data_IF_449051499412
#
_entry.id   IF_449051499412
#
_cell.length_a   1.000
_cell.length_b   1.000
_cell.length_c   1.000
_cell.angle_alpha   90.00
_cell.angle_beta   90.00
_cell.angle_gamma   90.00
#
_symmetry.space_group_name_H-M   'P 1'
#
loop_
_entity.id
_entity.type
_entity.pdbx_description
1 polymer ?
#
# COMPACT_ATOMS: atom_id res chain seq x y z
N UNK A 1 46.44 1.61 -18.03
CA UNK A 1 45.27 0.80 -16.73
C UNK A 1 43.68 0.84 -17.52
N UNK A 2 43.37 0.07 -18.12
CA UNK A 2 41.90 0.18 -18.44
C UNK A 2 41.44 -0.04 -17.51
N UNK A 3 40.39 1.29 -16.80
CA UNK A 3 39.42 0.89 -16.02
C UNK A 3 38.13 0.21 -16.72
N UNK A 4 38.11 -0.99 -15.89
CA UNK A 4 37.22 -1.73 -16.03
C UNK A 4 35.80 -1.59 -15.88
N UNK A 5 35.04 -1.71 -17.17
CA UNK A 5 33.83 -0.94 -17.14
C UNK A 5 32.77 -1.88 -16.06
N UNK A 6 32.52 -1.00 -14.95
CA UNK A 6 31.76 -1.65 -14.00
C UNK A 6 30.48 -2.15 -14.54
N UNK A 7 30.44 -3.49 -14.51
CA UNK A 7 29.31 -4.16 -15.11
C UNK A 7 28.31 -3.37 -13.71
N UNK A 8 26.78 -3.07 -14.99
CA UNK A 8 25.87 -2.48 -14.59
C UNK A 8 24.73 -3.62 -13.55
N UNK A 9 24.78 -3.36 -12.55
CA UNK A 9 23.63 -4.12 -11.59
C UNK A 9 22.44 -4.94 -12.10
N UNK A 10 22.34 -5.96 -12.46
CA UNK A 10 20.82 -6.80 -12.66
C UNK A 10 20.46 -7.05 -11.65
N UNK A 11 18.87 -6.27 -11.91
CA UNK A 11 17.92 -6.86 -10.44
C UNK A 11 16.71 -7.08 -11.21
N UNK A 12 16.00 -8.26 -10.47
CA UNK A 12 15.15 -8.88 -10.60
C UNK A 12 14.15 -8.58 -10.06
N UNK A 13 12.95 -8.30 -10.29
CA UNK A 13 11.86 -7.70 -9.51
C UNK A 13 10.74 -8.77 -9.76
N UNK A 14 10.28 -9.24 -8.81
CA UNK A 14 9.08 -10.34 -8.14
C UNK A 14 8.47 -10.14 -7.52
N UNK A 15 6.94 -10.49 -8.12
CA UNK A 15 5.44 -9.92 -7.69
C UNK A 15 4.56 -9.04 -8.51
N UNK A 16 3.61 -8.60 -7.77
CA UNK A 16 2.20 -7.93 -8.80
C UNK A 16 0.99 -8.42 -7.69
N UNK A 17 0.24 -8.42 -8.79
CA UNK A 17 -1.14 -8.77 -8.32
C UNK A 17 -2.51 -7.00 -8.14
N UNK A 18 -1.62 -6.72 -6.97
CA UNK A 18 -2.15 -5.26 -6.43
C UNK A 18 -1.44 -4.27 -6.85
N UNK A 19 -2.23 -3.24 -6.75
CA UNK A 19 -1.19 -1.56 -6.85
C UNK A 19 -0.33 -1.17 -5.36
N UNK A 20 -0.80 -1.67 -4.41
CA UNK A 20 0.08 -1.93 -3.21
C UNK A 20 1.02 -3.10 -3.00
N UNK A 21 1.60 -3.20 -4.16
CA UNK A 21 2.47 -4.23 -4.47
C UNK A 21 3.16 -3.51 -5.27
N UNK A 22 3.06 -3.47 -6.46
CA UNK A 22 3.12 -2.62 -7.69
C UNK A 22 4.04 -1.67 -7.98
N UNK A 23 3.14 -0.44 -7.58
CA UNK A 23 3.65 0.61 -7.15
C UNK A 23 4.64 1.17 -6.71
N UNK A 24 4.95 0.65 -5.28
CA UNK A 24 6.32 0.74 -4.75
C UNK A 24 7.28 0.03 -5.70
N UNK A 25 6.85 -1.69 -5.99
CA UNK A 25 8.14 -1.64 -7.17
C UNK A 25 8.89 -0.95 -7.83
N UNK A 26 8.03 -0.45 -8.45
CA UNK A 26 8.10 0.63 -9.61
C UNK A 26 8.70 1.67 -9.56
N UNK A 27 8.68 1.74 -8.26
CA UNK A 27 9.37 3.43 -7.93
C UNK A 27 10.94 3.33 -7.64
N UNK A 28 10.98 1.78 -6.81
CA UNK A 28 12.30 1.60 -6.55
C UNK A 28 13.07 0.83 -8.07
N UNK A 29 12.36 0.46 -9.12
CA UNK A 29 13.00 0.25 -10.33
C UNK A 29 13.40 1.55 -10.77
N UNK A 30 12.55 2.57 -10.84
CA UNK A 30 13.65 3.84 -11.19
C UNK A 30 14.31 4.56 -10.86
N UNK A 31 14.44 4.29 -9.66
CA UNK A 31 15.33 4.50 -8.62
C UNK A 31 16.91 3.64 -9.06
N UNK A 32 16.41 2.92 -9.04
CA UNK A 32 17.93 1.54 -9.51
C UNK A 32 18.40 2.17 -10.76
N UNK A 33 17.61 2.26 -11.43
CA UNK A 33 17.62 3.39 -13.58
C UNK A 33 18.07 4.13 -13.31
N UNK A 34 17.91 5.27 -12.73
CA UNK A 34 18.41 6.20 -12.53
C UNK A 34 19.57 6.97 -11.89
N UNK A 35 19.95 6.48 -10.77
CA UNK A 35 21.01 6.40 -10.21
C UNK A 35 21.59 5.38 -9.65
N UNK A 36 21.82 4.60 -10.21
CA UNK A 36 22.50 2.85 -10.19
C UNK A 36 22.57 2.52 -11.34
N UNK A 37 22.42 2.85 -12.73
CA UNK A 37 22.20 2.26 -13.93
C UNK A 37 22.22 0.83 -14.23
N UNK A 38 21.12 0.60 -12.92
CA UNK A 38 21.04 -0.96 -13.22
C UNK A 38 20.04 -1.59 -14.44
N UNK A 39 19.85 -2.41 -15.00
CA UNK A 39 18.92 -3.40 -15.71
C UNK A 39 18.22 -4.15 -14.92
N UNK A 40 16.32 -3.59 -14.86
CA UNK A 40 15.79 -4.18 -14.18
C UNK A 40 14.89 -4.92 -14.92
N UNK A 41 14.41 -6.15 -14.55
CA UNK A 41 13.42 -6.88 -15.68
C UNK A 41 12.44 -7.63 -14.04
N UNK A 42 10.95 -7.22 -14.85
CA UNK A 42 10.02 -8.06 -14.10
C UNK A 42 9.18 -8.97 -14.20
N UNK A 43 9.00 -9.96 -13.26
CA UNK A 43 8.75 -11.17 -12.61
C UNK A 43 6.95 -11.23 -12.26
N UNK A 44 6.12 -11.72 -12.95
CA UNK A 44 4.52 -11.17 -12.85
C UNK A 44 3.86 -12.11 -13.34
N UNK A 45 2.18 -11.92 -13.15
CA UNK A 45 1.45 -12.85 -13.74
C UNK A 45 0.42 -12.61 -15.00
N UNK A 46 0.07 -12.86 -15.83
CA UNK A 46 -0.75 -12.15 -16.80
C UNK A 46 -2.29 -11.63 -16.56
N UNK A 47 -2.52 -11.94 -14.95
CA UNK A 47 -3.94 -11.30 -14.32
C UNK A 47 -3.25 -10.11 -13.44
N UNK A 48 -2.18 -9.97 -12.99
CA UNK A 48 -2.35 -8.91 -11.88
C UNK A 48 -2.30 -7.53 -12.67
N UNK A 49 -2.34 -6.52 -12.13
CA UNK A 49 -1.56 -5.65 -12.30
C UNK A 49 -0.34 -5.05 -12.84
N UNK A 50 0.74 -6.36 -12.93
CA UNK A 50 1.56 -5.48 -13.09
C UNK A 50 1.96 -5.96 -15.24
N UNK A 51 0.90 -6.71 -15.46
CA UNK A 51 0.85 -6.82 -16.88
C UNK A 51 0.75 -5.74 -17.43
N UNK A 52 0.46 -4.78 -17.12
CA UNK A 52 -0.19 -3.81 -17.42
C UNK A 52 0.72 -2.22 -17.10
N UNK A 53 1.03 -2.20 -16.06
CA UNK A 53 1.92 -0.98 -15.50
C UNK A 53 3.34 -1.31 -15.73
N UNK A 54 3.44 -2.09 -15.37
CA UNK A 54 5.34 -2.35 -15.57
C UNK A 54 5.42 -1.85 -17.16
N UNK A 55 4.73 -2.36 -18.54
CA UNK A 55 5.07 -2.05 -19.55
C UNK A 55 4.84 -0.65 -19.74
N UNK A 56 3.55 0.34 -18.77
CA UNK A 56 3.12 1.42 -18.98
C UNK A 56 4.37 2.53 -18.56
N UNK A 57 5.30 1.92 -17.82
CA UNK A 57 6.56 2.51 -17.12
C UNK A 57 7.82 2.41 -17.66
N UNK A 58 7.65 1.68 -19.23
CA UNK A 58 9.03 1.21 -19.56
C UNK A 58 10.11 0.11 -18.87
N UNK A 59 9.48 -0.85 -18.65
CA UNK A 59 9.86 -1.80 -18.07
C UNK A 59 9.88 -3.22 -18.59
N UNK A 60 10.33 -4.22 -18.82
CA UNK A 60 10.47 -5.16 -19.27
C UNK A 60 9.28 -6.35 -18.45
N UNK A 61 8.54 -6.89 -18.66
CA UNK A 61 7.97 -7.80 -17.94
C UNK A 61 7.71 -9.25 -18.39
N UNK A 62 8.01 -10.34 -17.91
CA UNK A 62 8.53 -11.87 -17.54
C UNK A 62 6.98 -12.43 -16.84
N UNK A 63 6.04 -13.18 -18.01
CA UNK A 63 5.29 -13.76 -17.07
C UNK A 63 4.98 -15.46 -17.05
N UNK A 64 4.82 -15.36 -15.64
CA UNK A 64 4.95 -17.05 -14.93
C UNK A 64 4.08 -17.42 -14.61
N UNK A 65 3.22 -18.48 -15.28
CA UNK A 65 1.79 -19.14 -14.39
C UNK A 65 1.96 -19.90 -13.29
N UNK A 66 1.58 -18.81 -12.17
CA UNK A 66 1.16 -19.55 -11.20
C UNK A 66 -0.41 -18.97 -10.50
N UNK A 67 -0.92 -19.76 -9.41
CA UNK A 67 -2.29 -19.63 -9.08
C UNK A 67 -2.37 -19.15 -7.82
N UNK A 68 -3.15 -18.16 -6.96
CA UNK A 68 -3.96 -18.38 -5.86
C UNK A 68 -3.67 -19.33 -5.19
N UNK A 69 -2.90 -19.18 -3.75
CA UNK A 69 -3.08 -19.99 -2.92
C UNK A 69 -4.24 -19.79 -1.76
N UNK A 70 -4.57 -18.24 -1.49
CA UNK A 70 -5.69 -17.81 -0.11
C UNK A 70 -6.55 -17.49 -0.75
N UNK A 71 -7.25 -17.68 -0.03
CA UNK A 71 -9.27 -17.85 -0.25
C UNK A 71 -9.81 -18.36 -1.52
N UNK A 72 -9.35 -19.43 -1.98
CA UNK A 72 -9.40 -20.48 -2.93
C UNK A 72 -10.46 -21.54 -2.52
N UNK A 73 -10.34 -22.61 -3.52
CA UNK A 73 -11.60 -23.71 -3.38
C UNK A 73 -10.49 -24.51 -3.21
N UNK A 74 -10.18 -25.68 -2.54
CA UNK A 74 -9.80 -26.68 -2.56
C UNK A 74 -8.41 -27.16 -3.41
N UNK A 75 -9.89 -26.98 -4.59
CA UNK A 75 -9.15 -27.88 -6.07
C UNK A 75 -8.06 -27.07 -6.22
N UNK A 76 -8.29 -25.50 -6.58
CA UNK A 76 -7.86 -24.61 -6.86
C UNK A 76 -6.24 -24.53 -5.81
N UNK A 77 -6.52 -24.25 -4.92
CA UNK A 77 -5.00 -24.76 -4.25
C UNK A 77 -4.25 -25.97 -4.60
N UNK A 78 -4.72 -27.68 -4.71
CA UNK A 78 -4.27 -28.65 -5.42
C UNK A 78 -3.42 -28.09 -6.54
N UNK A 79 -4.23 -27.73 -7.93
CA UNK A 79 -3.83 -27.31 -8.71
C UNK A 79 -2.51 -26.38 -8.80
N UNK A 80 -2.87 -25.54 -8.06
CA UNK A 80 -1.64 -24.43 -8.01
C UNK A 80 -0.33 -25.21 -7.29
N UNK A 81 -0.70 -25.88 -5.62
CA UNK A 81 0.57 -26.49 -5.49
C UNK A 81 1.04 -27.69 -6.52
N UNK A 82 0.69 -28.37 -7.00
CA UNK A 82 1.19 -29.49 -8.26
C UNK A 82 1.80 -28.36 -9.36
N UNK A 83 1.37 -27.09 -9.92
CA UNK A 83 2.21 -26.07 -10.84
C UNK A 83 2.85 -25.17 -9.72
N UNK A 84 3.27 -25.41 -9.00
CA UNK A 84 4.11 -24.99 -8.29
C UNK A 84 6.19 -24.99 -8.57
N UNK A 85 6.38 -26.42 -8.75
CA UNK A 85 7.07 -26.52 -9.19
C UNK A 85 7.79 -26.28 -10.25
N UNK A 86 6.50 -26.55 -11.70
CA UNK A 86 6.83 -25.86 -12.74
C UNK A 86 7.30 -24.55 -12.91
N UNK A 87 6.36 -23.73 -11.58
CA UNK A 87 6.69 -21.87 -11.96
C UNK A 87 8.35 -21.97 -10.93
N UNK A 88 8.77 -22.77 -9.97
CA UNK A 88 10.01 -22.46 -9.78
C UNK A 88 11.03 -22.72 -10.71
N UNK A 89 10.87 -23.91 -11.45
CA UNK A 89 12.13 -24.33 -12.64
C UNK A 89 11.96 -22.98 -13.85
N UNK A 90 10.44 -22.22 -13.77
CA UNK A 90 10.50 -20.98 -14.72
C UNK A 90 11.63 -19.91 -14.19
N UNK A 91 11.10 -19.87 -13.00
CA UNK A 91 11.79 -18.64 -12.65
C UNK A 91 12.87 -18.57 -11.95
N UNK A 92 13.66 -20.25 -12.58
CA UNK A 92 15.26 -20.30 -11.79
C UNK A 92 15.75 -20.45 -13.61
N UNK A 93 15.11 -20.29 -14.07
CA UNK A 93 15.26 -20.73 -15.65
C UNK A 93 15.54 -18.48 -16.16
N UNK A 94 14.69 -17.73 -15.98
CA UNK A 94 14.73 -16.62 -16.09
C UNK A 94 15.64 -15.71 -14.92
N UNK A 95 15.92 -16.21 -13.75
CA UNK A 95 16.74 -15.96 -13.14
C UNK A 95 18.26 -15.81 -13.28
N UNK A 96 18.91 -16.96 -14.03
CA UNK A 96 19.64 -17.49 -14.87
C UNK A 96 19.99 -16.80 -15.94
N UNK A 97 18.68 -16.88 -17.19
CA UNK A 97 18.82 -16.11 -18.61
C UNK A 97 19.04 -14.80 -18.99
N UNK A 98 18.71 -14.18 -17.69
CA UNK A 98 18.77 -12.79 -17.38
C UNK A 98 20.48 -12.06 -17.04
N UNK A 99 20.50 -13.78 -15.99
CA UNK A 99 21.70 -13.04 -15.22
C UNK A 99 21.54 -12.00 -13.97
N UNK A 100 20.85 -12.34 -12.99
CA UNK A 100 19.95 -11.50 -12.03
C UNK A 100 21.42 -11.77 -10.97
N UNK A 101 21.75 -10.34 -10.13
CA UNK A 101 22.94 -10.05 -9.86
C UNK A 101 21.91 -10.35 -8.01
N UNK A 102 20.68 -9.90 -7.90
CA UNK A 102 19.74 -9.95 -7.24
C UNK A 102 18.18 -10.15 -7.23
N UNK A 103 17.46 -10.56 -6.32
CA UNK A 103 16.20 -10.91 -6.73
C UNK A 103 15.35 -10.03 -5.76
N UNK A 104 14.62 -9.18 -5.74
CA UNK A 104 13.54 -8.73 -5.15
C UNK A 104 12.49 -8.54 -5.11
N UNK A 105 12.29 -9.32 -4.19
CA UNK A 105 10.54 -10.23 -3.86
C UNK A 105 9.47 -9.25 -3.17
N UNK A 106 8.70 -8.52 -4.32
CA UNK A 106 7.66 -7.34 -3.46
C UNK A 106 5.87 -8.11 -3.10
N UNK A 107 6.17 -9.34 -2.93
CA UNK A 107 4.88 -9.61 -2.80
C UNK A 107 3.63 -10.49 -3.50
N UNK A 108 2.39 -10.29 -3.44
CA UNK A 108 2.12 -11.20 -4.53
C UNK A 108 2.48 -12.34 -5.28
N UNK A 109 1.64 -13.20 -5.73
CA UNK A 109 1.82 -14.55 -6.69
C UNK A 109 3.12 -14.79 -7.04
N UNK A 110 3.65 -13.98 -8.32
CA UNK A 110 4.98 -14.37 -8.56
C UNK A 110 6.04 -14.61 -7.68
N UNK A 111 6.43 -13.32 -6.77
CA UNK A 111 7.01 -13.32 -5.16
C UNK A 111 7.50 -14.99 -5.05
N UNK A 112 6.49 -15.52 -4.60
CA UNK A 112 7.13 -16.63 -4.07
C UNK A 112 8.04 -17.68 -4.94
N UNK A 113 7.50 -17.86 -6.14
CA UNK A 113 8.60 -18.93 -7.17
C UNK A 113 9.99 -18.23 -7.24
N UNK A 114 9.55 -17.12 -7.93
CA UNK A 114 10.98 -16.26 -7.59
C UNK A 114 11.65 -16.27 -6.92
N UNK A 115 11.25 -15.75 -5.15
CA UNK A 115 12.17 -15.93 -4.10
C UNK A 115 12.54 -17.64 -3.92
N UNK A 116 12.06 -18.07 -3.98
CA UNK A 116 11.91 -19.65 -4.07
C UNK A 116 13.26 -20.16 -4.74
N UNK A 117 13.24 -20.04 -6.10
CA UNK A 117 13.88 -20.27 -7.16
C UNK A 117 15.46 -19.52 -6.82
N UNK A 118 15.51 -18.01 -6.32
CA UNK A 118 16.90 -16.91 -5.82
C UNK A 118 17.70 -18.16 -4.52
N UNK A 119 16.68 -18.24 -3.85
CA UNK A 119 17.28 -19.09 -2.59
C UNK A 119 17.79 -20.11 -3.35
N UNK A 120 17.15 -21.14 -4.18
CA UNK A 120 17.55 -22.11 -4.55
C UNK A 120 18.94 -22.70 -5.21
N UNK A 121 19.01 -21.29 -6.10
CA UNK A 121 20.12 -21.35 -6.97
C UNK A 121 21.57 -20.52 -6.44
N UNK A 122 21.28 -19.97 -4.72
CA UNK A 122 22.22 -18.85 -3.77
C UNK A 122 22.00 -17.57 -4.55
N UNK A 123 21.28 -17.40 -5.39
CA UNK A 123 21.31 -15.58 -6.07
C UNK A 123 20.57 -14.97 -4.88
N UNK A 124 21.33 -14.24 -4.59
CA UNK A 124 20.99 -13.14 -3.51
C UNK A 124 18.93 -12.89 -3.39
N UNK A 125 18.97 -12.66 -2.30
CA UNK A 125 17.45 -12.09 -2.42
C UNK A 125 17.21 -11.09 -1.04
N UNK A 126 16.12 -10.25 -1.75
CA UNK A 126 15.42 -9.29 -0.94
C UNK A 126 14.18 -9.29 -1.12
N UNK A 127 13.49 -9.50 0.31
CA UNK A 127 11.86 -9.15 0.45
C UNK A 127 11.54 -8.05 0.75
N UNK A 128 10.67 -7.31 0.12
CA UNK A 128 9.61 -6.48 0.52
C UNK A 128 8.10 -6.90 0.97
N UNK A 129 8.01 -6.23 2.50
CA UNK A 129 7.05 -6.30 2.99
C UNK A 129 6.04 -4.92 3.15
N UNK A 130 4.61 -4.84 3.01
CA UNK A 130 4.30 -3.16 3.22
C UNK A 130 3.15 -3.41 4.19
N UNK A 131 2.75 -4.39 4.76
CA UNK A 131 2.24 -4.48 5.90
C UNK A 131 2.48 -4.94 7.39
N UNK A 132 2.44 -4.84 8.25
CA UNK A 132 2.83 -4.94 9.47
C UNK A 132 2.48 -6.58 9.76
N UNK A 133 1.44 -7.35 9.46
CA UNK A 133 1.50 -8.63 9.32
C UNK A 133 1.88 -9.36 7.80
N UNK A 134 3.24 -9.93 7.51
CA UNK A 134 3.66 -10.63 6.25
C UNK A 134 2.66 -11.51 5.61
N UNK A 135 2.66 -11.34 4.39
CA UNK A 135 1.82 -12.22 3.76
C UNK A 135 2.15 -13.67 3.70
N UNK A 136 1.87 -14.59 3.39
CA UNK A 136 2.72 -16.32 3.36
C UNK A 136 3.77 -16.04 2.51
N UNK A 137 4.06 -15.68 1.14
CA UNK A 137 5.17 -15.80 0.41
C UNK A 137 6.52 -15.19 1.40
N UNK A 138 6.11 -14.08 1.75
CA UNK A 138 6.99 -13.39 2.78
C UNK A 138 7.75 -14.21 3.74
N UNK A 139 6.83 -14.72 4.60
CA UNK A 139 6.63 -15.59 6.04
C UNK A 139 7.50 -17.02 5.08
N UNK A 140 7.24 -17.29 4.30
CA UNK A 140 7.89 -18.77 3.78
C UNK A 140 9.19 -18.67 3.63
N UNK A 141 9.64 -17.74 3.17
CA UNK A 141 10.94 -16.72 2.73
C UNK A 141 11.91 -16.64 3.58
N UNK A 142 11.13 -15.43 4.71
CA UNK A 142 11.97 -14.86 5.39
C UNK A 142 13.54 -14.50 6.15
N UNK A 143 12.83 -15.87 6.99
CA UNK A 143 14.18 -16.74 7.12
C UNK A 143 15.75 -17.28 6.53
N UNK A 144 15.24 -17.13 5.40
CA UNK A 144 16.70 -17.27 4.04
C UNK A 144 16.88 -16.25 2.87
N UNK A 145 16.05 -15.03 3.35
CA UNK A 145 16.74 -13.44 2.42
C UNK A 145 17.47 -13.59 3.22
N UNK A 146 18.56 -12.47 2.41
CA UNK A 146 19.81 -11.84 2.80
C UNK A 146 19.23 -10.78 3.78
N UNK A 147 18.23 -9.83 3.08
CA UNK A 147 17.86 -8.44 3.48
C UNK A 147 16.38 -8.38 3.67
N UNK A 148 15.41 -7.77 4.18
CA UNK A 148 14.37 -7.43 4.05
C UNK A 148 13.82 -6.13 4.41
N UNK A 149 13.17 -5.67 3.40
CA UNK A 149 12.58 -4.15 3.55
C UNK A 149 10.71 -4.24 4.05
N UNK A 150 10.68 -3.82 4.96
CA UNK A 150 9.38 -3.90 5.73
C UNK A 150 8.87 -2.45 6.28
N UNK A 151 7.64 -2.24 6.28
CA UNK A 151 7.41 -0.78 6.04
C UNK A 151 6.78 -0.37 7.99
N UNK A 152 6.72 -1.48 8.37
CA UNK A 152 6.09 -1.88 9.94
C UNK A 152 6.96 -2.28 10.50
N UNK A 153 7.52 -2.00 11.96
CA UNK A 153 8.27 -2.45 12.98
C UNK A 153 7.43 -3.98 13.29
N UNK A 154 6.71 -4.11 13.48
CA UNK A 154 6.00 -5.68 14.07
C UNK A 154 6.67 -6.66 12.58
N UNK A 155 6.54 -6.00 11.57
CA UNK A 155 6.83 -6.89 10.25
C UNK A 155 8.41 -8.04 10.67
N UNK A 156 9.31 -6.93 11.37
CA UNK A 156 10.70 -7.50 11.13
C UNK A 156 11.08 -8.70 11.93
N UNK A 157 9.95 -9.14 12.89
CA UNK A 157 10.26 -10.18 13.55
C UNK A 157 10.12 -11.26 12.74
N UNK A 158 9.37 -11.56 11.33
CA UNK A 158 9.61 -12.75 10.40
C UNK A 158 10.86 -12.94 9.48
N UNK A 159 11.69 -12.02 9.56
CA UNK A 159 13.12 -11.98 8.80
C UNK A 159 14.39 -12.40 9.29
N UNK A 160 15.18 -12.37 8.57
CA UNK A 160 16.47 -12.07 9.72
C UNK A 160 17.31 -11.29 10.15
N UNK A 161 17.21 -10.38 8.67
CA UNK A 161 17.97 -9.28 8.73
C UNK A 161 16.84 -8.21 7.65
N UNK A 162 15.91 -7.57 8.64
CA UNK A 162 15.08 -6.66 8.35
C UNK A 162 15.62 -5.39 8.79
N UNK A 163 14.68 -4.59 7.88
CA UNK A 163 14.78 -2.95 8.18
C UNK A 163 13.74 -2.27 7.84
N UNK A 164 13.22 -1.42 8.96
CA UNK A 164 12.27 -0.51 8.64
C UNK A 164 12.51 0.39 7.63
N UNK A 165 12.47 0.23 6.16
CA UNK A 165 12.78 1.30 5.29
C UNK A 165 11.41 2.21 4.88
N UNK A 166 10.10 1.96 5.54
CA UNK A 166 8.95 2.63 4.74
C UNK A 166 8.41 1.58 3.61
N UNK A 167 6.96 2.46 3.47
CA UNK A 167 6.73 2.17 2.16
C UNK A 167 7.50 3.35 0.81
N UNK A 168 7.57 3.13 -0.50
CA UNK A 168 7.80 4.15 -1.34
C UNK A 168 6.76 4.74 -1.49
N UNK A 169 6.44 6.29 -0.73
CA UNK A 169 5.37 7.30 -1.00
C UNK A 169 5.88 8.13 -2.26
N UNK A 170 5.06 8.84 -3.38
CA UNK A 170 4.94 9.52 -3.99
C UNK A 170 5.83 11.43 -3.42
N UNK A 171 6.55 11.46 -3.68
CA UNK A 171 7.06 12.68 -3.19
C UNK A 171 6.19 14.50 -2.91
N UNK A 172 5.11 14.17 -3.58
CA UNK A 172 3.85 15.69 -3.50
C UNK A 172 3.29 14.97 -1.80
N UNK A 173 3.11 14.25 -1.23
CA UNK A 173 2.58 13.81 -0.36
C UNK A 173 3.41 13.93 0.93
N UNK A 174 4.69 14.53 0.85
CA UNK A 174 5.57 14.81 1.85
C UNK A 174 5.32 16.25 2.04
N UNK A 175 5.50 17.24 0.83
CA UNK A 175 5.54 18.51 0.47
C UNK A 175 3.90 18.97 0.81
N UNK A 176 3.31 18.13 1.53
CA UNK A 176 2.03 18.64 2.00
C UNK A 176 2.00 19.76 3.64
N UNK A 177 1.49 20.63 3.52
CA UNK A 177 1.19 21.77 4.50
C UNK A 177 -0.14 21.31 5.05
N UNK A 178 -0.31 21.22 6.56
CA UNK A 178 -1.51 21.24 7.18
C UNK A 178 -2.34 22.54 6.91
N UNK A 179 -3.61 21.83 6.39
CA UNK A 179 -4.80 22.83 6.18
C UNK A 179 -4.99 24.24 7.15
N UNK A 180 -4.86 25.21 6.87
CA UNK A 180 -5.43 26.19 7.79
C UNK A 180 -5.69 26.22 8.86
N UNK A 181 -5.88 26.43 10.34
CA UNK A 181 -5.94 26.49 11.65
C UNK A 181 -7.90 26.69 11.51
N UNK A 182 -7.72 28.11 11.21
CA UNK A 182 -9.06 28.70 10.86
C UNK A 182 -9.81 28.29 9.75
N UNK A 183 -9.74 27.47 8.82
CA UNK A 183 -9.94 27.26 7.79
C UNK A 183 -11.25 26.71 8.34
N UNK A 184 -12.51 26.61 7.38
CA UNK A 184 -13.84 25.17 7.44
C UNK A 184 -13.28 23.93 6.85
N UNK A 185 -13.89 23.07 7.97
CA UNK A 185 -13.51 21.47 8.49
C UNK A 185 -13.47 20.88 7.38
N UNK A 186 -12.63 19.88 6.62
CA UNK A 186 -12.95 19.35 5.12
C UNK A 186 -13.41 17.39 5.86
N UNK A 187 -13.51 16.66 5.34
CA UNK A 187 -13.93 15.61 5.42
C UNK A 187 -13.45 14.86 3.74
N UNK A 188 -12.53 13.60 3.74
CA UNK A 188 -12.14 13.14 2.90
C UNK A 188 -12.50 11.93 3.15
N UNK A 189 -13.20 10.89 2.55
CA UNK A 189 -13.35 9.56 2.37
C UNK A 189 -13.37 8.19 1.34
N UNK A 190 -12.44 7.80 1.26
CA UNK A 190 -11.79 6.80 0.55
C UNK A 190 -11.83 5.27 0.90
N UNK A 191 -12.15 4.24 0.21
CA UNK A 191 -11.90 3.33 0.71
C UNK A 191 -10.94 1.88 -0.05
N UNK A 192 -9.97 3.45 -1.22
CA UNK A 192 -9.25 2.45 -1.84
C UNK A 192 -9.86 2.85 -3.47
N UNK A 193 -9.02 2.59 -4.64
CA UNK A 193 -9.22 2.49 -5.78
C UNK A 193 -11.04 2.41 -6.18
N UNK A 194 -11.25 0.96 -5.36
CA UNK A 194 -12.75 0.42 -5.40
C UNK A 194 -13.63 0.80 -4.55
N UNK A 195 -13.25 1.99 -3.87
CA UNK A 195 -14.54 2.74 -2.62
C UNK A 195 -14.34 1.46 -1.79
N UNK A 196 -14.82 1.86 -0.55
CA UNK A 196 -15.61 0.79 0.26
C UNK A 196 -16.94 0.84 0.47
N UNK A 197 -17.40 -0.49 0.23
CA UNK A 197 -18.97 -0.64 0.57
C UNK A 197 -19.43 -0.65 1.71
N UNK A 198 -18.93 -0.60 2.81
CA UNK A 198 -19.27 0.27 3.85
C UNK A 198 -19.56 1.44 4.07
N UNK A 199 -18.63 2.38 3.99
CA UNK A 199 -18.81 3.72 3.80
C UNK A 199 -19.79 4.48 2.54
N UNK A 200 -19.90 3.56 1.61
CA UNK A 200 -21.01 4.15 0.91
C UNK A 200 -22.41 3.82 1.26
N UNK A 201 -22.78 2.63 1.97
CA UNK A 201 -23.94 2.23 2.80
C UNK A 201 -24.43 3.42 3.93
N UNK A 202 -23.13 3.82 4.92
CA UNK A 202 -22.99 4.07 5.85
C UNK A 202 -23.51 5.55 5.94
N UNK A 203 -22.11 6.61 4.88
CA UNK A 203 -22.11 7.43 5.42
C UNK A 203 -23.44 8.51 4.94
N UNK A 204 -24.43 8.34 3.57
CA UNK A 204 -24.98 8.96 3.20
C UNK A 204 -26.29 9.20 4.26
N UNK A 205 -26.88 8.44 5.37
CA UNK A 205 -27.84 8.84 6.41
C UNK A 205 -27.47 9.31 7.35
N UNK A 206 -25.71 9.25 7.70
CA UNK A 206 -25.05 10.26 8.94
C UNK A 206 -24.90 11.26 8.41
N UNK A 207 -24.58 11.90 7.36
CA UNK A 207 -24.17 12.99 6.93
C UNK A 207 -25.00 14.63 7.26
N UNK A 208 -26.56 14.64 7.21
CA UNK A 208 -27.33 15.43 7.67
C UNK A 208 -27.18 15.85 9.19
N UNK A 209 -27.00 14.55 9.91
CA UNK A 209 -26.45 15.02 11.38
C UNK A 209 -24.80 15.56 11.46
N UNK A 210 -24.37 14.90 10.82
CA UNK A 210 -23.04 14.78 11.16
C UNK A 210 -22.56 16.74 10.36
N UNK A 211 -23.34 17.55 9.23
CA UNK A 211 -23.31 19.11 8.75
C UNK A 211 -23.79 19.44 9.50
N UNK A 212 -24.95 19.24 10.36
CA UNK A 212 -25.32 19.85 11.58
C UNK A 212 -24.75 20.42 12.88
N UNK A 213 -23.88 19.47 12.91
CA UNK A 213 -23.09 18.88 14.31
C UNK A 213 -21.73 19.66 13.89
N UNK A 214 -21.51 19.92 12.97
CA UNK A 214 -20.26 20.78 12.57
C UNK A 214 -20.28 21.75 11.80
N UNK A 215 -20.53 22.78 12.16
CA UNK A 215 -20.54 24.46 10.88
C UNK A 215 -19.54 24.49 10.29
N UNK A 216 -19.76 24.33 8.70
CA UNK A 216 -19.12 25.05 8.01
C UNK A 216 -18.05 23.65 7.42
N UNK A 217 -18.48 22.40 7.58
CA UNK A 217 -17.79 21.17 7.34
C UNK A 217 -18.22 21.19 5.70
N UNK A 218 -17.63 20.77 4.97
CA UNK A 218 -18.00 19.59 3.66
C UNK A 218 -17.27 18.60 3.36
N UNK A 219 -17.64 17.72 2.73
CA UNK A 219 -17.45 16.20 2.57
C UNK A 219 -17.06 16.02 1.11
N UNK A 220 -15.94 15.09 1.07
CA UNK A 220 -15.68 14.63 -0.34
C UNK A 220 -15.44 12.99 -0.25
N UNK A 221 -16.05 12.63 -0.80
CA UNK A 221 -16.56 10.91 -0.61
C UNK A 221 -16.14 10.44 -2.13
N UNK A 222 -15.46 9.35 -2.07
CA UNK A 222 -14.36 8.44 -3.56
C UNK A 222 -15.39 7.14 -3.09
N UNK A 223 -16.24 6.72 -3.98
CA UNK A 223 -17.11 5.74 -3.99
C UNK A 223 -16.75 4.50 -4.84
N UNK A 224 -15.70 5.10 -5.77
CA UNK A 224 -15.58 3.99 -6.45
C UNK A 224 -16.12 3.83 -7.67
N UNK A 225 -15.79 3.28 -8.96
CA UNK A 225 -16.80 3.50 -10.23
C UNK A 225 -17.96 2.44 -10.61
N UNK A 226 -18.00 1.65 -9.66
CA UNK A 226 -19.25 0.74 -9.35
C UNK A 226 -20.54 1.18 -8.63
N UNK A 227 -19.84 2.32 -7.52
CA UNK A 227 -20.95 2.38 -6.91
C UNK A 227 -21.35 4.20 -6.84
N UNK A 228 -20.22 4.82 -7.35
CA UNK A 228 -20.46 6.55 -7.37
C UNK A 228 -22.20 6.43 -7.59
N UNK A 229 -22.45 6.55 -8.58
CA UNK A 229 -24.29 6.62 -9.21
C UNK A 229 -25.19 6.16 -7.47
N UNK A 230 -25.21 4.95 -7.27
CA UNK A 230 -25.89 4.60 -6.12
C UNK A 230 -25.32 5.36 -4.74
N UNK A 231 -24.12 5.91 -4.39
CA UNK A 231 -24.14 6.43 -3.93
C UNK A 231 -24.41 8.08 -3.71
N UNK A 232 -23.91 8.62 -4.50
CA UNK A 232 -24.83 10.41 -4.94
C UNK A 232 -26.13 9.73 -4.74
N UNK A 233 -27.17 9.40 -4.95
CA UNK A 233 -28.52 9.50 -5.15
C UNK A 233 -29.01 9.16 -3.76
N UNK A 234 -28.37 8.10 -3.00
CA UNK A 234 -28.14 8.08 -1.39
C UNK A 234 -27.74 9.43 -0.80
N UNK A 235 -27.09 10.43 -1.31
CA UNK A 235 -26.50 11.59 -0.79
C UNK A 235 -27.89 12.48 -1.09
N UNK A 236 -28.19 12.28 -2.06
CA UNK A 236 -29.36 13.46 -2.68
C UNK A 236 -31.13 13.62 -2.03
N UNK A 237 -30.97 11.90 -1.58
CA UNK A 237 -32.24 11.82 -0.78
C UNK A 237 -31.97 11.71 0.45
N UNK A 238 -30.70 11.90 1.27
CA UNK A 238 -30.89 11.96 2.47
C UNK A 238 -31.09 13.35 3.27
N UNK A 239 -31.54 14.34 2.46
CA UNK A 239 -31.44 15.45 2.93
C UNK A 239 -30.55 16.65 3.86
N UNK A 240 -29.78 15.89 3.16
CA UNK A 240 -28.02 16.85 3.47
C UNK A 240 -28.09 18.24 2.42
N UNK A 241 -27.21 18.91 2.74
CA UNK A 241 -27.34 20.25 2.08
C UNK A 241 -26.27 20.03 0.64
N UNK A 242 -26.69 20.05 -0.48
CA UNK A 242 -25.96 19.54 -1.71
C UNK A 242 -24.78 20.39 -1.84
N UNK A 243 -24.33 21.64 -1.14
CA UNK A 243 -23.73 22.65 -1.37
C UNK A 243 -22.21 22.04 -0.37
N UNK A 244 -22.65 20.84 0.59
CA UNK A 244 -21.55 20.86 1.42
C UNK A 244 -21.04 19.51 1.00
N UNK A 245 -21.72 18.66 -0.02
CA UNK A 245 -21.15 17.29 -0.44
C UNK A 245 -20.74 17.02 -1.84
N UNK A 246 -19.82 16.22 -1.92
CA UNK A 246 -19.47 15.54 -3.35
C UNK A 246 -19.34 13.91 -3.14
N UNK A 247 -19.72 13.39 -3.73
CA UNK A 247 -19.62 11.91 -4.41
C UNK A 247 -19.16 11.73 -5.63
N UNK A 248 -17.69 11.29 -5.69
CA UNK A 248 -16.78 11.40 -6.84
C UNK A 248 -16.46 9.27 -7.02
N UNK A 249 -16.20 8.93 -7.97
CA UNK A 249 -16.07 7.84 -8.66
C UNK A 249 -14.62 7.22 -8.29
N UNK A 250 -13.61 8.25 -8.55
CA UNK A 250 -12.30 8.12 -8.54
C UNK A 250 -11.89 9.43 -8.43
N UNK A 251 -9.95 9.51 -7.68
CA UNK A 251 -10.26 10.79 -7.43
C UNK A 251 -8.32 10.46 -8.21
N UNK A 252 -8.48 10.74 -9.30
CA UNK A 252 -6.75 11.59 -9.87
C UNK A 252 -5.62 12.12 -9.24
N UNK A 253 -6.15 12.91 -8.52
CA UNK A 253 -5.23 14.58 -7.68
C UNK A 253 -5.30 14.11 -6.32
N UNK A 254 -5.42 12.91 -5.65
CA UNK A 254 -5.36 12.31 -4.35
C UNK A 254 -4.35 13.37 -3.41
N UNK A 255 -3.44 14.01 -3.89
CA UNK A 255 -2.18 14.61 -3.31
C UNK A 255 -2.85 16.05 -3.20
N UNK A 256 -3.94 16.55 -3.74
CA UNK A 256 -4.52 17.83 -3.45
C UNK A 256 -5.78 17.56 -2.29
N UNK A 257 -6.75 16.32 -2.70
CA UNK A 257 -7.51 16.27 -1.81
C UNK A 257 -7.10 15.64 -0.34
N UNK A 258 -5.95 15.04 -0.19
CA UNK A 258 -5.18 15.27 1.28
C UNK A 258 -4.75 16.57 1.26
N UNK A 259 -4.25 17.68 1.02
CA UNK A 259 -3.94 18.87 1.17
C UNK A 259 -4.75 19.78 1.62
N UNK A 260 -6.21 19.60 1.19
CA UNK A 260 -7.91 20.22 2.06
C UNK A 260 -8.15 19.37 3.11
N UNK A 261 -7.94 18.33 3.27
CA UNK A 261 -8.21 17.28 4.09
C UNK A 261 -8.00 17.74 5.82
N UNK A 262 -8.94 18.10 6.17
CA UNK A 262 -8.87 18.13 7.90
C UNK A 262 -8.63 16.94 8.86
N UNK A 263 -9.83 15.91 8.19
CA UNK A 263 -9.42 14.78 8.58
C UNK A 263 -9.93 13.49 7.60
N UNK A 264 -8.77 12.36 7.48
CA UNK A 264 -9.44 11.63 6.62
C UNK A 264 -9.59 9.97 7.18
N UNK A 265 -11.07 9.40 6.63
CA UNK A 265 -11.64 8.59 6.86
C UNK A 265 -11.47 7.23 6.05
N UNK A 266 -10.76 6.51 6.05
CA UNK A 266 -9.96 5.46 4.80
C UNK A 266 -9.92 3.99 5.48
N UNK A 267 -9.64 3.41 4.57
CA UNK A 267 -9.43 1.89 4.99
C UNK A 267 -8.06 1.54 5.31
N UNK A 268 -7.44 0.86 6.33
CA UNK A 268 -5.71 0.88 6.92
C UNK A 268 -5.01 -0.05 5.91
N UNK A 269 -5.13 0.14 4.18
CA UNK A 269 -4.09 -0.31 3.34
C UNK A 269 -2.73 0.13 3.69
N UNK A 270 -1.47 -0.83 3.22
CA UNK A 270 0.42 -0.43 3.89
C UNK A 270 0.39 1.37 2.70
N UNK A 271 -0.41 1.21 1.90
CA UNK A 271 0.06 2.46 0.73
C UNK A 271 -0.88 3.59 1.14
N UNK A 272 -2.54 3.49 1.81
CA UNK A 272 -2.61 4.59 2.39
C UNK A 272 -2.37 5.14 3.93
N UNK A 273 -1.76 4.03 4.65
CA UNK A 273 -1.52 4.50 6.14
C UNK A 273 0.19 5.45 5.89
N UNK A 274 0.74 4.88 4.51
CA UNK A 274 2.21 5.29 4.48
C UNK A 274 2.12 7.01 3.72
N UNK A 275 0.71 6.99 2.80
CA UNK A 275 0.60 8.25 2.43
C UNK A 275 -0.25 9.05 3.52
N UNK A 276 -1.11 9.00 4.72
CA UNK A 276 -1.29 9.43 5.49
C UNK A 276 -0.19 10.12 6.47
N UNK A 277 0.81 9.04 6.66
CA UNK A 277 2.34 9.07 7.22
C UNK A 277 2.62 10.81 6.39
N UNK A 278 3.00 10.32 5.13
CA UNK A 278 3.71 11.15 4.50
C UNK A 278 2.92 12.02 4.32
N UNK A 279 1.71 12.35 4.42
CA UNK A 279 1.16 14.23 4.49
C UNK A 279 1.16 14.69 5.67
N UNK A 280 0.91 13.71 6.99
CA UNK A 280 0.93 14.18 7.98
C UNK A 280 -0.70 14.50 8.37
N UNK A 281 -1.42 13.30 8.16
CA UNK A 281 -3.38 14.09 8.05
C UNK A 281 -3.14 13.01 9.29
N UNK A 282 -4.12 13.49 10.05
CA UNK A 282 -5.19 12.95 11.38
C UNK A 282 -6.07 11.81 10.21
N UNK A 283 -6.58 10.66 10.79
CA UNK A 283 -7.58 9.77 10.58
C UNK A 283 -8.14 9.13 11.65
N UNK A 284 -9.48 8.58 10.68
CA UNK A 284 -10.24 7.63 11.16
C UNK A 284 -10.33 6.38 10.44
N UNK A 285 -9.91 5.15 10.79
CA UNK A 285 -9.39 4.29 10.33
C UNK A 285 -10.30 3.22 10.23
N UNK A 286 -10.36 2.38 9.20
CA UNK A 286 -11.36 1.49 9.49
C UNK A 286 -11.22 0.25 8.75
N UNK A 287 -10.36 -0.76 9.38
CA UNK A 287 -9.35 -2.03 8.21
C UNK A 287 -10.92 -2.68 7.83
N UNK A 288 -10.40 -3.03 6.39
CA UNK A 288 -11.26 -4.02 6.03
C UNK A 288 -11.08 -5.40 6.59
N UNK A 289 -12.72 -5.44 7.46
CA UNK A 289 -12.59 -7.03 7.75
C UNK A 289 -12.31 -8.47 7.09
N UNK A 290 -12.35 -8.33 6.06
CA UNK A 290 -12.17 -9.64 5.17
C UNK A 290 -10.11 -9.59 4.66
N UNK A 291 -9.61 -8.60 5.21
CA UNK A 291 -8.02 -8.57 5.02
C UNK A 291 -7.67 -10.02 5.28
N UNK A 292 -6.99 -10.36 4.29
CA UNK A 292 -6.00 -11.70 4.90
C UNK A 292 -5.13 -11.19 5.87
N UNK A 293 -5.35 -12.60 6.97
CA UNK A 293 -4.53 -12.47 8.38
C UNK A 293 -4.56 -11.07 9.19
N UNK A 294 -5.76 -10.47 8.67
CA UNK A 294 -5.89 -9.16 9.46
C UNK A 294 -5.09 -8.38 9.22
N UNK A 295 -4.60 -8.24 8.11
CA UNK A 295 -3.54 -7.34 7.99
C UNK A 295 -3.45 -5.56 8.04
N UNK A 296 -5.00 -5.22 7.42
CA UNK A 296 -5.26 -3.67 7.68
C UNK A 296 -5.77 -3.33 9.34
N UNK A 297 -5.99 -4.35 10.40
CA UNK A 297 -6.50 -3.78 11.55
C UNK A 297 -4.56 -3.32 11.88
N UNK A 298 -3.67 -4.68 11.97
CA UNK A 298 -2.24 -4.34 12.35
C UNK A 298 -1.73 -3.38 12.04
N UNK A 299 -2.26 -3.09 10.50
CA UNK A 299 -1.22 -1.54 10.48
C UNK A 299 -2.27 -0.21 10.41
N UNK A 300 -3.57 -0.23 10.68
CA UNK A 300 -4.10 0.96 11.40
C UNK A 300 -3.55 0.93 13.25
N UNK A 301 -3.27 -0.33 14.02
CA UNK A 301 -2.60 -0.62 15.00
C UNK A 301 -1.12 0.48 15.30
N UNK A 302 -0.82 0.36 14.35
CA UNK A 302 0.15 1.21 14.20
C UNK A 302 0.39 2.83 14.47
N UNK A 303 -0.55 3.05 13.85
CA UNK A 303 -1.31 4.29 13.51
C UNK A 303 -1.54 5.17 14.85
N UNK A 304 -2.70 4.20 15.81
CA UNK A 304 -3.38 4.06 16.83
C UNK A 304 -2.65 4.16 18.01
N UNK A 305 -1.22 3.10 18.00
CA UNK A 305 -0.05 3.58 18.86
C UNK A 305 0.59 5.06 18.89
N UNK A 306 0.71 5.76 17.85
CA UNK A 306 1.44 6.64 17.52
C UNK A 306 0.90 7.80 18.06
N UNK A 307 -1.01 7.84 18.10
CA UNK A 307 -1.45 8.91 18.38
C UNK A 307 -1.94 9.33 16.80
N UNK A 308 -1.68 8.88 16.08
CA UNK A 308 -1.96 9.52 14.94
C UNK A 308 -3.16 9.35 13.89
N UNK A 309 -4.10 8.19 14.77
CA UNK A 309 -5.38 8.23 14.04
C UNK A 309 -6.41 7.22 15.45
N UNK A 310 -7.44 7.59 14.93
CA UNK A 310 -8.85 6.64 15.64
C UNK A 310 -8.90 5.69 15.12
N UNK A 311 -9.19 4.03 15.30
CA UNK A 311 -9.68 3.00 14.57
C UNK A 311 -10.93 2.54 15.49
N UNK A 312 -11.71 2.60 14.49
CA UNK A 312 -13.01 1.78 14.58
C UNK A 312 -13.14 0.41 13.81
N UNK A 313 -13.23 -0.83 14.36
CA UNK A 313 -13.45 -2.30 13.35
C UNK A 313 -14.72 -2.13 12.58
N UNK A 314 -14.77 -2.68 11.32
CA UNK A 314 -15.79 -2.95 11.15
C UNK A 314 -16.98 -3.87 11.43
N UNK A 315 -16.84 -4.33 12.57
CA UNK A 315 -18.21 -5.18 13.56
C UNK A 315 -18.73 -4.04 14.52
N UNK A 316 -18.13 -3.14 14.94
CA UNK A 316 -18.70 -2.14 15.66
C UNK A 316 -19.37 -0.88 14.68
N UNK A 317 -19.61 -1.21 13.92
CA UNK A 317 -20.06 -0.16 12.59
C UNK A 317 -21.71 -0.89 12.83
N UNK A 318 -22.12 -2.04 13.11
CA UNK A 318 -23.00 -2.29 13.98
C UNK A 318 -24.34 -1.08 14.02
N UNK A 319 -23.68 0.11 14.36
CA UNK A 319 -23.99 0.79 15.52
C UNK A 319 -23.74 1.95 15.04
N UNK A 320 -24.32 2.75 13.88
CA UNK A 320 -24.27 3.62 13.24
C UNK A 320 -23.14 4.78 14.01
N UNK A 321 -23.78 5.01 15.22
CA UNK A 321 -24.13 6.15 16.40
C UNK A 321 -22.45 6.38 16.34
N UNK A 322 -21.76 4.98 16.66
CA UNK A 322 -21.07 5.40 17.11
C UNK A 322 -19.62 5.54 15.76
N UNK A 323 -20.23 5.92 14.87
CA UNK A 323 -19.16 6.44 13.75
C UNK A 323 -19.61 7.98 13.85
N UNK A 324 -20.99 8.18 13.61
CA UNK A 324 -21.58 9.60 13.84
C UNK A 324 -20.19 10.44 15.11
N UNK A 325 -20.77 10.14 16.05
CA UNK A 325 -20.25 10.58 16.86
C UNK A 325 -18.63 10.54 17.03
N UNK A 326 -17.82 9.64 16.37
CA UNK A 326 -16.16 9.68 16.24
C UNK A 326 -15.64 10.88 15.51
N UNK A 327 -16.05 10.79 14.08
CA UNK A 327 -16.45 11.74 13.21
C UNK A 327 -16.83 13.36 13.70
N UNK A 328 -17.79 13.80 14.22
CA UNK A 328 -18.36 14.66 15.17
C UNK A 328 -16.88 15.06 16.40
N UNK A 329 -16.48 14.02 17.20
CA UNK A 329 -15.83 14.50 18.32
C UNK A 329 -14.32 15.34 17.54
N UNK A 330 -14.21 14.27 16.37
CA UNK A 330 -12.23 14.55 15.80
C UNK A 330 -12.89 15.88 14.89
N UNK A 331 -13.87 16.09 14.25
CA UNK A 331 -13.86 17.45 13.48
C UNK A 331 -14.09 18.65 14.89
N UNK A 332 -15.01 18.26 15.64
CA UNK A 332 -14.64 19.64 16.68
C UNK A 332 -13.59 20.01 17.82
N UNK A 333 -12.70 19.00 17.41
CA UNK A 333 -11.18 19.49 18.06
C UNK A 333 -9.95 19.76 17.18
N UNK A 334 -9.84 21.05 16.88
CA UNK A 334 -8.52 20.96 15.89
C UNK A 334 -7.49 20.59 16.58
N UNK A 335 -7.29 20.90 17.69
CA UNK A 335 -6.25 20.70 18.44
C UNK A 335 -5.48 19.51 18.23
N UNK A 336 -6.57 18.53 18.89
CA UNK A 336 -6.12 17.34 18.05
C UNK A 336 -5.88 16.81 17.06
N UNK A 337 -6.63 17.24 16.17
CA UNK A 337 -6.70 17.28 14.52
C UNK A 337 -4.86 17.32 14.29
N UNK A 338 -4.51 17.86 14.71
CA UNK A 338 -2.99 18.69 14.33
C UNK A 338 -1.89 18.24 15.60
N UNK A 339 -2.33 17.56 16.44
CA UNK A 339 -1.44 16.91 17.43
C UNK A 339 -1.29 15.42 16.76
N UNK A 340 -2.43 14.58 15.89
CA UNK A 340 -2.37 13.49 15.53
C UNK A 340 -2.02 13.79 14.06
N UNK A 341 -1.79 14.94 13.39
CA UNK A 341 -1.45 15.02 12.19
C UNK A 341 0.21 14.86 12.37
N UNK A 342 0.72 15.89 13.54
CA UNK A 342 2.26 15.82 13.24
C UNK A 342 2.66 14.50 13.80
N UNK A 343 1.69 13.72 14.97
CA UNK A 343 2.23 12.02 15.15
C UNK A 343 2.31 11.07 13.76
N UNK A 344 1.10 11.56 12.90
CA UNK A 344 0.81 11.03 11.57
C UNK A 344 2.61 10.79 10.76
N UNK A 345 3.09 12.28 10.58
CA UNK A 345 4.13 12.48 10.49
C UNK A 345 5.95 11.75 10.60
N UNK A 346 5.56 11.52 11.83
CA UNK A 346 6.74 10.88 12.70
C UNK A 346 6.97 9.54 12.14
N UNK A 347 5.84 8.73 11.36
CA UNK A 347 5.62 7.11 10.76
C UNK A 347 6.13 7.61 9.35
N UNK A 348 6.49 8.59 8.67
CA UNK A 348 6.65 8.63 7.22
C UNK A 348 8.20 8.28 7.46
N UNK A 349 8.57 7.74 6.00
CA UNK A 349 9.70 7.61 5.48
C UNK A 349 10.06 8.17 4.17
N UNK A 350 10.56 9.53 4.21
CA UNK A 350 11.09 9.98 3.16
C UNK A 350 12.24 9.65 2.24
N UNK A 351 12.86 8.92 2.69
CA UNK A 351 13.92 8.32 2.29
C UNK A 351 13.79 6.78 1.77
N UNK A 352 12.86 6.10 2.14
CA UNK A 352 12.11 4.66 1.65
C UNK A 352 12.85 4.21 0.45
N UNK A 353 12.58 4.28 -0.66
CA UNK A 353 13.04 4.55 -2.17
C UNK A 353 14.70 4.33 -2.57
N UNK A 354 15.51 5.09 -1.52
CA UNK A 354 16.95 5.30 -1.80
C UNK A 354 17.33 4.17 -0.94
N UNK A 355 16.63 3.98 0.37
CA UNK A 355 17.24 2.83 0.89
C UNK A 355 17.06 1.54 0.45
N UNK A 356 15.91 1.29 -0.18
CA UNK A 356 15.82 -0.08 -0.67
C UNK A 356 16.52 -0.11 -1.64
N UNK A 357 16.33 0.63 -2.64
CA UNK A 357 17.84 1.02 -4.01
C UNK A 357 18.98 0.67 -3.66
N UNK A 358 19.50 1.25 -2.20
CA UNK A 358 20.85 1.24 -2.10
C UNK A 358 21.08 0.01 -1.29
N UNK A 359 20.09 -1.03 -0.44
CA UNK A 359 19.97 -2.23 0.00
C UNK A 359 20.54 -3.17 -1.35
N UNK A 360 19.77 -2.79 -2.30
CA UNK A 360 19.88 -3.63 -3.26
C UNK A 360 20.97 -3.84 -4.04
N UNK A 361 21.45 -3.00 -4.35
CA UNK A 361 22.84 -2.72 -5.00
C UNK A 361 24.01 -2.94 -3.75
N UNK A 362 24.00 -2.90 -2.91
CA UNK A 362 24.99 -3.77 -1.76
C UNK A 362 25.05 -5.28 -2.18
N UNK A 363 23.86 -6.22 -1.96
CA UNK A 363 23.32 -7.09 -2.21
C UNK A 363 23.82 -7.78 -3.74
N UNK A 364 23.91 -6.50 -4.90
CA UNK A 364 24.40 -7.17 -6.07
C UNK A 364 25.92 -6.83 -6.03
N UNK A 365 26.20 -6.21 -5.37
CA UNK A 365 28.02 -5.87 -5.21
C UNK A 365 28.25 -7.20 -4.58
N UNK A 366 27.70 -7.78 -3.82
CA UNK A 366 28.36 -8.95 -2.33
C UNK A 366 28.37 -10.35 -3.24
N UNK A 367 28.20 -10.14 -4.59
CA UNK A 367 28.61 -11.32 -5.22
C UNK A 367 30.00 -11.35 -5.81
N UNK A 368 31.11 -12.54 -5.43
CA UNK A 368 32.69 -12.37 -5.51
C UNK A 368 32.75 -12.24 -7.02
#
# INVERSE_FOLDING_TARGET
>A
MATAEAKSPRILIAGGGTGGHIIPALAVARELVARHSAEVLFVGTARGMESRLVPQAGFRPELIKVGPLNQVSLMTKLRTLVGLPFSLVACSRIIRDFGADVVFGVGGYASGPAMGAAILRGTPAMAFEPNAVPGMANRLVGKRVQAAAVNFPPAAKWFRNAEVTGIPVRPEFFALEPPAADGLPHLLIFGGSQGARIFNTLMPPLIPALLESVPGLTVLHQAGARHAETTRAAYETSGADPARWRVEAFLDNMAEQFALAHLVMARSGASTVAELAASGKPSLLIPFAAAADDHQRSNAEVMVHADAAVMIQERELGRPEILLEALRDLLADPVRLRAMGKNARTQAHPDAVQRIAGRLIELAGAIP
#
